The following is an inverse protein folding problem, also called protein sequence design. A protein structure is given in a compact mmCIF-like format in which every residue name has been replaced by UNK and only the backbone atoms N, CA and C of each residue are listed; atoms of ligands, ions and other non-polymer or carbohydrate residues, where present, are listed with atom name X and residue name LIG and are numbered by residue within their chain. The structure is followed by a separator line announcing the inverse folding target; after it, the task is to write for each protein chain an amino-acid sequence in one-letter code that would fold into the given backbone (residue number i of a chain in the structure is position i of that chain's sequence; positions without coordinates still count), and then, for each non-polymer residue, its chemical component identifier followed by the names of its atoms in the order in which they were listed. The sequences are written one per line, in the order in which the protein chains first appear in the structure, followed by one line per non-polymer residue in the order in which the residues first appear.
data_IF_912481967166
#
_entry.id   IF_912481967166
#
_cell.length_a   1.000
_cell.length_b   1.000
_cell.length_c   1.000
_cell.angle_alpha   90.00
_cell.angle_beta   90.00
_cell.angle_gamma   90.00
#
_symmetry.space_group_name_H-M   'P 1'
#
loop_
_entity.id
_entity.type
_entity.pdbx_description
1 polymer ?
#
# COMPACT_ATOMS: atom_id res chain seq x y z
N UNK A 1 -66.76 32.93 -28.15
CA UNK A 1 -65.37 32.89 -27.22
C UNK A 1 -65.08 31.50 -27.99
N UNK A 2 -63.58 31.84 -28.23
CA UNK A 2 -62.95 30.23 -28.22
C UNK A 2 -61.82 29.99 -27.33
N UNK A 3 -61.33 29.43 -26.89
CA UNK A 3 -60.45 29.06 -25.99
C UNK A 3 -59.22 28.04 -26.91
N UNK A 4 -58.41 28.73 -26.62
CA UNK A 4 -56.84 28.40 -27.44
C UNK A 4 -56.61 27.36 -26.15
N UNK A 5 -56.19 25.68 -26.62
CA UNK A 5 -55.33 25.46 -25.42
C UNK A 5 -54.19 25.41 -25.91
N UNK A 6 -52.94 25.90 -25.24
CA UNK A 6 -51.37 25.97 -25.47
C UNK A 6 -51.44 24.67 -24.47
N UNK A 7 -50.75 23.65 -25.55
CA UNK A 7 -49.87 22.39 -25.35
C UNK A 7 -48.50 22.87 -25.20
N UNK A 8 -47.97 22.73 -23.75
CA UNK A 8 -46.67 23.42 -23.74
C UNK A 8 -45.95 21.94 -23.61
N UNK A 9 -45.02 21.63 -25.12
CA UNK A 9 -43.99 20.32 -24.55
C UNK A 9 -42.94 20.45 -24.60
N UNK A 10 -42.88 19.82 -22.72
CA UNK A 10 -41.97 19.60 -22.28
C UNK A 10 -40.76 19.16 -22.67
N UNK A 11 -39.68 19.83 -23.48
CA UNK A 11 -38.55 18.77 -24.34
C UNK A 11 -37.78 18.81 -22.76
N UNK A 12 -37.66 17.74 -22.65
CA UNK A 12 -36.25 16.69 -21.65
C UNK A 12 -35.35 16.45 -22.09
N UNK A 13 -34.60 18.05 -22.46
CA UNK A 13 -32.88 17.34 -22.40
C UNK A 13 -32.30 16.65 -21.41
N UNK A 14 -31.97 15.40 -21.78
CA UNK A 14 -31.32 15.01 -21.23
C UNK A 14 -29.78 14.98 -21.70
N UNK A 15 -29.58 15.87 -20.35
CA UNK A 15 -27.67 15.78 -20.08
C UNK A 15 -27.10 14.70 -20.03
N UNK A 16 -26.09 14.03 -21.19
CA UNK A 16 -25.59 13.30 -20.47
C UNK A 16 -24.46 13.98 -19.94
N UNK A 17 -24.17 13.98 -18.58
CA UNK A 17 -22.94 14.10 -18.14
C UNK A 17 -22.26 12.98 -18.67
N UNK A 18 -21.00 13.43 -19.74
CA UNK A 18 -20.03 12.43 -19.73
C UNK A 18 -18.89 12.59 -18.61
N UNK A 19 -19.17 11.95 -17.51
CA UNK A 19 -17.73 11.91 -16.42
C UNK A 19 -16.67 11.53 -17.41
N UNK A 20 -15.67 12.55 -17.33
CA UNK A 20 -14.60 12.36 -17.76
C UNK A 20 -13.54 11.16 -16.91
N UNK A 21 -13.62 10.08 -17.42
CA UNK A 21 -12.62 8.99 -17.25
C UNK A 21 -11.03 9.57 -16.80
N UNK A 22 -10.81 9.60 -15.23
CA UNK A 22 -9.39 10.13 -15.18
C UNK A 22 -8.41 8.77 -15.41
N UNK A 23 -7.53 9.42 -15.96
CA UNK A 23 -6.19 8.99 -16.55
C UNK A 23 -5.23 8.40 -15.17
N UNK A 24 -4.64 8.23 -14.94
CA UNK A 24 -3.86 7.69 -14.15
C UNK A 24 -2.43 7.03 -14.68
N UNK A 25 -1.43 7.68 -15.08
CA UNK A 25 -0.20 7.50 -14.80
C UNK A 25 0.66 6.40 -14.04
N UNK A 26 1.51 5.61 -14.17
CA UNK A 26 1.76 5.23 -13.54
C UNK A 26 3.03 4.89 -13.87
N UNK A 27 4.48 4.59 -13.15
CA UNK A 27 5.70 4.03 -14.08
C UNK A 27 6.01 3.18 -13.45
N UNK A 28 6.70 2.05 -13.50
CA UNK A 28 7.66 0.91 -13.18
C UNK A 28 8.88 1.43 -13.03
N UNK A 29 9.31 1.38 -11.64
CA UNK A 29 10.87 2.41 -11.71
C UNK A 29 11.96 1.30 -10.85
N UNK A 30 12.79 1.27 -11.67
CA UNK A 30 13.98 0.57 -10.72
C UNK A 30 15.01 1.45 -10.23
N UNK A 31 15.63 1.46 -9.20
CA UNK A 31 16.92 2.56 -8.77
C UNK A 31 17.33 2.04 -7.85
N UNK A 32 18.16 2.70 -6.64
CA UNK A 32 18.76 2.53 -5.50
C UNK A 32 18.15 3.24 -4.59
N UNK A 33 17.76 2.87 -3.59
CA UNK A 33 16.97 3.38 -2.30
C UNK A 33 17.66 3.81 -1.58
N UNK A 34 18.29 4.93 -0.99
CA UNK A 34 19.15 5.29 0.08
C UNK A 34 18.01 4.35 1.95
N UNK A 35 18.44 3.71 2.76
CA UNK A 35 18.45 3.41 3.95
C UNK A 35 18.63 4.43 5.07
N UNK A 36 18.15 4.37 6.26
CA UNK A 36 18.53 5.08 7.50
C UNK A 36 19.63 5.20 8.06
N UNK A 37 20.71 4.15 7.44
CA UNK A 37 22.38 4.34 8.16
C UNK A 37 22.96 4.69 6.78
N UNK A 38 22.87 5.26 6.04
CA UNK A 38 23.00 5.90 4.47
C UNK A 38 23.41 4.83 3.46
N UNK A 39 23.49 3.29 3.61
CA UNK A 39 23.50 2.18 2.70
C UNK A 39 22.57 2.39 2.08
N UNK A 40 22.53 1.64 0.80
CA UNK A 40 21.81 1.57 -0.25
C UNK A 40 21.56 0.23 -0.95
N UNK A 41 20.21 0.15 -1.22
CA UNK A 41 19.82 -0.99 -1.65
C UNK A 41 18.96 -1.09 -2.78
N UNK A 42 19.21 -1.68 -4.29
CA UNK A 42 18.41 -1.60 -5.32
C UNK A 42 17.04 -2.29 -5.15
N UNK A 43 15.92 -1.45 -5.58
CA UNK A 43 14.70 -1.99 -5.43
C UNK A 43 13.68 -1.34 -6.82
N UNK A 44 12.54 -1.33 -6.72
CA UNK A 44 11.88 -1.62 -7.76
C UNK A 44 10.28 -0.97 -7.25
N UNK A 45 9.46 0.35 -7.36
CA UNK A 45 8.34 0.37 -7.30
C UNK A 45 7.39 1.14 -8.35
N UNK A 46 6.88 1.21 -7.71
CA UNK A 46 5.63 1.62 -8.30
C UNK A 46 5.22 3.37 -8.27
N UNK A 47 5.64 4.14 -9.13
CA UNK A 47 5.77 5.89 -8.94
C UNK A 47 4.30 6.52 -9.83
N UNK A 48 3.89 7.69 -9.35
CA UNK A 48 3.02 8.77 -10.10
C UNK A 48 4.29 9.48 -11.25
N UNK A 49 5.53 9.60 -11.04
CA UNK A 49 6.50 9.67 -11.94
C UNK A 49 7.49 9.56 -12.46
N UNK A 50 8.45 9.35 -13.62
CA UNK A 50 9.53 8.76 -13.62
C UNK A 50 10.54 8.74 -12.93
N UNK A 51 10.30 8.91 -11.76
CA UNK A 51 11.64 9.08 -10.84
C UNK A 51 11.13 8.47 -10.03
N UNK A 52 12.51 7.35 -9.64
CA UNK A 52 12.50 6.18 -8.55
C UNK A 52 12.36 7.06 -7.25
N UNK A 53 11.63 6.57 -6.74
CA UNK A 53 11.25 6.59 -4.96
C UNK A 53 10.39 5.24 -4.28
N UNK A 54 10.92 4.75 -3.56
CA UNK A 54 10.78 3.80 -2.70
C UNK A 54 9.57 4.02 -1.43
N UNK A 55 8.44 5.04 -1.92
CA UNK A 55 7.70 5.48 -0.47
C UNK A 55 6.31 4.70 -0.41
N UNK A 56 6.27 3.45 -0.92
CA UNK A 56 5.15 2.81 -0.63
C UNK A 56 3.89 2.94 -1.21
N UNK A 57 3.81 3.55 -2.29
CA UNK A 57 3.11 4.22 -2.94
C UNK A 57 1.70 3.95 -3.28
N UNK A 58 0.57 4.24 -2.53
CA UNK A 58 -1.03 4.06 -2.04
C UNK A 58 -1.79 4.81 -3.65
N UNK A 59 -2.75 4.11 -3.92
CA UNK A 59 -3.54 4.51 -4.98
C UNK A 59 -5.02 3.97 -4.28
N UNK A 60 -5.48 5.26 -4.08
CA UNK A 60 -6.90 5.71 -3.90
C UNK A 60 -8.00 5.45 -4.57
N UNK A 61 -8.87 5.17 -4.31
CA UNK A 61 -10.21 5.00 -5.61
C UNK A 61 -11.89 5.30 -4.87
N UNK A 62 -12.95 5.35 -5.06
CA UNK A 62 -14.32 5.39 -4.92
C UNK A 62 -14.48 4.00 -5.16
N UNK A 63 -15.81 3.30 -4.90
CA UNK A 63 -16.17 2.16 -5.28
C UNK A 63 -16.97 2.64 -6.17
N UNK A 64 -16.92 2.00 -7.46
CA UNK A 64 -17.74 2.34 -8.79
C UNK A 64 -16.71 3.19 -10.03
N UNK A 65 -15.77 3.87 -9.62
CA UNK A 65 -14.70 4.38 -9.96
C UNK A 65 -14.11 3.82 -11.04
N UNK A 66 -14.64 4.44 -12.49
CA UNK A 66 -13.32 3.65 -13.31
C UNK A 66 -12.08 4.68 -13.64
N UNK A 67 -11.25 4.06 -13.86
CA UNK A 67 -9.89 4.99 -14.28
C UNK A 67 -9.50 4.41 -15.39
N UNK A 68 -8.70 5.00 -16.38
CA UNK A 68 -7.99 4.86 -17.03
C UNK A 68 -6.27 4.69 -17.13
N UNK A 69 -6.05 3.14 -16.18
CA UNK A 69 -4.46 3.46 -16.35
C UNK A 69 -3.65 3.16 -17.18
N UNK A 70 -2.59 4.27 -17.47
CA UNK A 70 -1.53 4.17 -18.29
C UNK A 70 -0.23 4.08 -17.70
N UNK A 71 0.04 2.63 -17.56
CA UNK A 71 1.29 2.01 -16.92
C UNK A 71 2.46 1.99 -17.89
N UNK A 72 3.63 2.61 -17.78
CA UNK A 72 4.80 2.99 -18.09
C UNK A 72 5.90 1.87 -17.67
N UNK A 73 6.16 1.13 -18.38
CA UNK A 73 7.53 -0.04 -18.02
C UNK A 73 8.64 1.18 -18.04
N UNK A 74 9.71 1.81 -17.14
CA UNK A 74 10.67 2.46 -17.26
C UNK A 74 12.35 1.36 -16.93
N UNK A 75 11.93 0.59 -16.64
CA UNK A 75 12.93 -0.65 -15.81
C UNK A 75 13.12 -1.31 -17.59
N UNK A 76 14.45 -1.77 -17.13
CA UNK A 76 15.11 -2.59 -18.03
C UNK A 76 14.46 -4.06 -18.68
N UNK A 77 13.69 -4.66 -18.03
CA UNK A 77 13.12 -5.77 -17.95
C UNK A 77 11.49 -5.79 -18.24
N UNK A 78 11.03 -6.90 -18.96
CA UNK A 78 9.46 -6.78 -18.81
C UNK A 78 8.96 -7.18 -17.79
N UNK A 79 7.82 -6.34 -17.29
CA UNK A 79 7.04 -7.04 -16.02
C UNK A 79 5.35 -7.24 -16.58
N UNK A 80 5.07 -8.66 -16.03
CA UNK A 80 3.55 -8.55 -15.87
C UNK A 80 2.68 -8.22 -14.72
N UNK A 81 2.14 -7.17 -14.87
CA UNK A 81 1.30 -6.52 -13.90
C UNK A 81 -0.02 -7.10 -13.51
N UNK A 82 -0.54 -7.42 -11.99
CA UNK A 82 -1.21 -8.18 -11.82
C UNK A 82 -2.06 -7.17 -10.39
N UNK A 83 -3.25 -7.13 -10.92
CA UNK A 83 -4.51 -7.11 -9.48
C UNK A 83 -5.48 -8.26 -9.94
N UNK A 84 -4.98 -9.01 -8.78
CA UNK A 84 -5.73 -10.31 -9.01
C UNK A 84 -7.38 -10.28 -8.65
N UNK A 85 -7.93 -9.70 -7.73
CA UNK A 85 -9.11 -9.26 -7.36
C UNK A 85 -10.23 -8.86 -8.53
N UNK A 86 -9.51 -8.07 -9.24
CA UNK A 86 -10.00 -7.55 -10.46
C UNK A 86 -10.04 -8.37 -11.70
N UNK A 87 -8.86 -9.47 -11.42
CA UNK A 87 -8.91 -10.05 -12.90
C UNK A 87 -7.90 -9.99 -13.99
N UNK A 88 -7.21 -7.94 -13.28
CA UNK A 88 -6.01 -7.60 -14.55
C UNK A 88 -4.67 -8.51 -14.63
N UNK A 89 -4.40 -8.59 -15.20
CA UNK A 89 -2.65 -9.26 -15.58
C UNK A 89 -2.90 -8.51 -16.64
N UNK A 90 -1.65 -7.75 -16.94
CA UNK A 90 -0.90 -7.28 -18.32
C UNK A 90 0.63 -7.54 -18.44
N UNK A 91 0.81 -7.98 -19.62
CA UNK A 91 2.71 -7.69 -19.96
C UNK A 91 3.44 -6.23 -20.18
N UNK A 92 3.87 -6.07 -19.88
CA UNK A 92 4.87 -4.70 -20.30
C UNK A 92 6.32 -4.76 -20.94
N UNK A 93 6.56 -4.51 -21.85
CA UNK A 93 7.79 -4.78 -21.94
C UNK A 93 8.74 -3.68 -22.10
N UNK A 94 10.15 -3.87 -21.84
CA UNK A 94 10.56 -2.99 -21.01
C UNK A 94 10.85 -1.91 -22.39
N UNK A 95 10.40 -0.18 -21.87
CA UNK A 95 10.03 1.00 -22.41
C UNK A 95 9.45 0.76 -23.50
N UNK A 96 7.95 0.28 -23.25
CA UNK A 96 6.48 0.01 -23.50
C UNK A 96 5.57 0.87 -22.26
N UNK A 97 4.50 0.60 -22.62
CA UNK A 97 3.52 1.06 -22.18
C UNK A 97 2.38 0.67 -22.62
N UNK A 98 1.30 0.33 -21.34
CA UNK A 98 -0.19 0.07 -21.91
C UNK A 98 -1.08 0.92 -21.57
N UNK A 99 -1.99 0.94 -21.83
CA UNK A 99 -3.31 1.84 -21.40
C UNK A 99 -4.75 0.98 -21.58
N UNK A 100 -5.20 0.55 -20.09
CA UNK A 100 -5.91 0.06 -19.59
C UNK A 100 -7.26 0.73 -19.01
N UNK A 101 -8.78 0.81 -18.96
CA UNK A 101 -9.51 1.20 -18.13
C UNK A 101 -9.61 -0.49 -16.93
N UNK A 102 -9.47 0.73 -15.67
CA UNK A 102 -10.52 -0.58 -14.50
C UNK A 102 -11.68 -0.14 -13.81
N UNK A 103 -12.39 -0.74 -13.81
CA UNK A 103 -13.71 -0.31 -12.99
C UNK A 103 -13.47 -0.87 -11.53
N UNK A 104 -13.43 -0.35 -10.27
CA UNK A 104 -13.12 -0.68 -8.99
C UNK A 104 -14.54 -0.79 -8.20
N UNK A 105 -15.32 -1.60 -8.43
CA UNK A 105 -16.59 -2.27 -8.17
C UNK A 105 -16.21 -2.84 -6.87
N UNK A 106 -15.74 -2.96 -6.12
CA UNK A 106 -16.13 -3.29 -4.68
C UNK A 106 -15.07 -2.35 -3.18
N UNK A 107 -15.72 -1.82 -2.12
CA UNK A 107 -14.52 -1.75 -1.19
C UNK A 107 -13.60 -2.86 -0.71
N UNK A 108 -12.77 -1.76 -0.12
CA UNK A 108 -11.30 -2.57 0.22
C UNK A 108 -10.35 -2.62 -0.26
N UNK A 109 -8.76 -3.59 0.45
CA UNK A 109 -7.67 -3.44 -0.02
C UNK A 109 -7.38 -4.40 -0.68
N UNK A 110 -6.18 -3.99 -1.64
CA UNK A 110 -6.00 -5.04 -2.90
C UNK A 110 -4.73 -4.24 -2.82
N UNK A 111 -4.25 -5.66 -3.76
CA UNK A 111 -2.59 -5.43 -4.63
C UNK A 111 -2.43 -5.34 -5.47
N UNK A 112 -1.25 -3.99 -5.78
CA UNK A 112 -1.03 -4.17 -7.23
C UNK A 112 0.54 -4.72 -7.65
N UNK A 113 0.91 -5.76 -8.27
CA UNK A 113 2.30 -6.03 -8.32
C UNK A 113 2.56 -6.61 -9.16
N UNK A 114 4.18 -7.31 -9.18
CA UNK A 114 5.18 -7.58 -10.75
C UNK A 114 5.01 -9.13 -9.96
N UNK A 115 4.49 -10.55 -11.44
CA UNK A 115 4.38 -11.23 -11.13
C UNK A 115 5.67 -11.70 -11.97
N UNK A 116 6.29 -11.24 -12.90
CA UNK A 116 7.83 -11.48 -13.65
C UNK A 116 8.76 -11.74 -12.97
N UNK A 117 9.58 -12.91 -12.98
CA UNK A 117 10.70 -13.58 -12.70
C UNK A 117 10.28 -13.87 -10.98
N UNK A 118 8.76 -14.35 -10.11
CA UNK A 118 8.86 -14.59 -9.02
C UNK A 118 9.51 -16.15 -8.63
N UNK A 119 10.12 -15.68 -7.81
CA UNK A 119 9.91 -14.96 -6.41
C UNK A 119 10.58 -13.58 -6.12
N UNK A 120 11.85 -13.53 -7.47
CA UNK A 120 12.95 -12.18 -7.23
C UNK A 120 12.22 -10.73 -7.41
N UNK A 121 11.65 -10.93 -8.22
CA UNK A 121 10.60 -9.14 -8.09
C UNK A 121 9.93 -8.77 -6.83
N UNK A 122 9.75 -9.58 -6.41
CA UNK A 122 8.73 -9.20 -4.71
C UNK A 122 9.99 -9.04 -3.92
N UNK A 123 10.95 -9.94 -4.07
CA UNK A 123 12.37 -9.29 -3.43
C UNK A 123 12.57 -7.70 -3.30
N UNK A 124 12.70 -7.41 -4.39
CA UNK A 124 13.11 -5.93 -5.00
C UNK A 124 11.52 -4.64 -4.74
N UNK A 125 10.46 -5.65 -3.85
CA UNK A 125 9.98 -4.14 -3.68
C UNK A 125 8.22 -3.74 -4.65
N UNK A 126 8.67 -4.64 -6.20
CA UNK A 126 7.49 -3.75 -7.00
C UNK A 126 5.95 -4.54 -6.70
N UNK A 127 5.85 -3.78 -5.83
CA UNK A 127 4.28 -3.89 -4.98
C UNK A 127 3.82 -2.91 -4.77
N UNK A 128 2.31 -2.16 -4.87
CA UNK A 128 1.56 -1.11 -4.32
C UNK A 128 0.23 -1.53 -3.30
N UNK A 129 -0.10 -0.78 -2.45
CA UNK A 129 -1.33 -0.44 -1.85
C UNK A 129 -2.27 -0.43 -2.68
N UNK A 130 -3.64 -0.71 -3.25
CA UNK A 130 -4.71 -0.14 -3.79
C UNK A 130 -5.84 0.02 -2.60
N UNK A 131 -6.45 0.96 -2.14
CA UNK A 131 -7.49 1.01 -0.89
C UNK A 131 -8.66 1.56 -1.97
N UNK A 132 -10.04 1.18 -1.67
CA UNK A 132 -11.11 1.38 -2.60
C UNK A 132 -12.11 1.51 -1.29
N UNK A 133 -12.24 2.76 -1.06
CA UNK A 133 -13.68 3.32 -0.15
C UNK A 133 -14.58 4.55 -0.30
N UNK A 134 -15.76 4.45 0.00
CA UNK A 134 -16.66 5.47 -0.28
C UNK A 134 -16.46 6.39 0.91
N UNK A 135 -15.99 6.01 2.11
CA UNK A 135 -15.58 7.03 3.01
C UNK A 135 -14.02 6.95 3.63
N UNK A 136 -13.40 7.91 3.21
CA UNK A 136 -11.61 7.66 3.90
C UNK A 136 -11.97 8.13 4.98
N UNK A 137 -12.46 8.97 6.22
CA UNK A 137 -12.35 9.22 7.73
C UNK A 137 -11.30 9.48 7.97
N UNK A 138 -10.29 8.87 9.10
CA UNK A 138 -9.85 9.25 9.91
C UNK A 138 -8.77 7.89 9.28
N UNK A 139 -7.86 7.49 8.39
CA UNK A 139 -7.62 6.30 7.69
C UNK A 139 -5.65 6.62 7.87
N UNK A 140 -5.09 5.74 8.14
CA UNK A 140 -3.68 5.56 7.86
C UNK A 140 -3.29 4.40 7.04
N UNK A 141 -1.88 3.92 6.04
CA UNK A 141 -1.65 2.97 5.72
C UNK A 141 -0.40 2.67 5.33
N UNK A 142 -0.49 1.41 5.61
CA UNK A 142 1.09 1.16 5.35
C UNK A 142 1.32 0.06 4.65
N UNK A 143 2.12 -0.09 3.77
CA UNK A 143 2.93 -1.00 3.09
C UNK A 143 4.31 -1.44 4.09
N UNK A 144 3.88 -2.35 4.62
CA UNK A 144 5.14 -3.08 5.36
C UNK A 144 6.22 -3.93 4.69
N UNK A 145 7.64 -4.02 4.38
CA UNK A 145 8.58 -4.94 3.63
C UNK A 145 9.72 -4.91 4.45
N UNK A 146 10.13 -5.82 4.02
CA UNK A 146 11.43 -6.28 4.96
C UNK A 146 12.52 -6.15 3.40
N UNK A 147 13.60 -6.07 3.66
CA UNK A 147 14.94 -6.37 2.59
C UNK A 147 15.88 -6.77 3.12
N UNK A 148 16.59 -7.89 2.55
CA UNK A 148 17.48 -8.76 2.65
C UNK A 148 18.63 -7.71 1.68
N UNK A 149 19.26 -6.62 2.10
CA UNK A 149 20.53 -6.00 1.39
C UNK A 149 21.70 -7.01 0.15
N UNK A 150 21.85 -8.13 0.76
CA UNK A 150 22.50 -8.78 -0.45
C UNK A 150 21.82 -9.48 -1.22
N UNK A 151 20.63 -9.82 -1.37
CA UNK A 151 19.66 -10.54 -1.75
C UNK A 151 19.34 -9.75 -2.82
N UNK A 152 19.06 -7.96 -2.84
CA UNK A 152 18.65 -7.12 -3.50
C UNK A 152 19.76 -6.72 -4.88
N UNK A 153 21.18 -6.98 -3.86
CA UNK A 153 21.95 -6.70 -5.05
C UNK A 153 22.58 -7.87 -5.62
N UNK A 154 22.65 -9.38 -5.37
CA UNK A 154 22.92 -10.48 -6.26
C UNK A 154 21.43 -10.38 -7.15
N UNK A 155 19.84 -10.08 -6.87
CA UNK A 155 18.86 -10.15 -7.51
C UNK A 155 19.37 -8.64 -9.05
N UNK A 156 19.69 -8.21 -8.51
CA UNK A 156 20.15 -7.19 -9.43
C UNK A 156 21.18 -7.09 -10.59
N UNK A 157 22.18 -8.28 -10.00
CA UNK A 157 23.74 -8.64 -10.54
C UNK A 157 22.73 -9.83 -11.57
N UNK A 158 21.54 -10.15 -11.35
CA UNK A 158 21.32 -11.60 -11.94
C UNK A 158 21.87 -13.24 -10.80
N UNK A 159 22.33 -13.05 -10.10
CA UNK A 159 23.41 -14.28 -9.23
C UNK A 159 22.27 -15.12 -9.31
N UNK A 160 22.83 -16.15 -8.55
CA UNK A 160 22.35 -17.27 -8.47
C UNK A 160 21.37 -17.32 -6.52
N UNK A 161 20.77 -17.15 -6.40
CA UNK A 161 20.03 -17.10 -4.82
C UNK A 161 19.17 -18.09 -4.26
N UNK A 162 19.53 -18.54 -2.96
CA UNK A 162 19.36 -19.36 -1.77
C UNK A 162 18.22 -18.69 -1.10
N UNK A 163 16.60 -18.84 -1.66
CA UNK A 163 16.33 -18.43 -1.09
C UNK A 163 15.82 -18.66 0.65
N UNK A 164 16.29 -20.33 0.62
CA UNK A 164 16.10 -20.69 2.28
C UNK A 164 16.96 -19.97 3.11
N UNK A 165 18.03 -19.31 2.79
CA UNK A 165 19.08 -18.31 3.37
C UNK A 165 18.19 -17.13 3.88
N UNK A 166 17.02 -16.68 3.56
CA UNK A 166 16.66 -15.18 3.94
C UNK A 166 16.63 -14.47 5.43
N UNK A 167 17.68 -13.92 5.12
CA UNK A 167 17.60 -12.68 6.53
C UNK A 167 17.74 -11.78 6.03
N UNK A 168 16.70 -10.81 6.57
CA UNK A 168 16.62 -9.72 6.45
C UNK A 168 17.01 -8.58 6.89
N UNK A 169 17.48 -7.43 6.72
CA UNK A 169 18.94 -6.89 7.69
C UNK A 169 18.02 -5.33 7.68
N UNK A 170 16.72 -5.07 6.92
CA UNK A 170 15.78 -3.43 6.42
C UNK A 170 14.58 -4.00 6.56
N UNK A 171 13.89 -3.17 7.77
CA UNK A 171 12.69 -3.53 7.67
C UNK A 171 11.59 -1.83 7.94
N UNK A 172 10.91 -2.09 6.45
CA UNK A 172 10.23 -0.34 6.26
C UNK A 172 8.95 -0.71 6.22
N UNK A 173 8.29 0.40 6.65
CA UNK A 173 7.03 1.22 6.45
C UNK A 173 6.69 1.90 5.25
N UNK A 174 5.99 1.85 4.17
CA UNK A 174 5.96 3.15 2.91
C UNK A 174 7.37 3.61 2.43
N UNK A 175 8.43 2.35 2.73
CA UNK A 175 9.77 2.93 1.96
C UNK A 175 10.69 3.42 3.30
N UNK A 176 10.62 3.54 4.64
CA UNK A 176 11.18 4.30 5.28
C UNK A 176 11.17 3.40 6.68
N UNK A 177 12.44 3.35 7.26
CA UNK A 177 13.10 3.26 8.82
C UNK A 177 12.07 4.40 9.96
N UNK A 178 12.36 3.89 10.87
CA UNK A 178 12.59 4.94 12.10
C UNK A 178 13.94 5.95 11.90
N UNK A 179 14.02 6.85 12.31
CA UNK A 179 12.75 7.40 12.88
C UNK A 179 11.99 8.52 11.30
N UNK A 180 12.65 7.91 10.17
CA UNK A 180 11.97 8.92 9.14
C UNK A 180 10.10 8.51 9.05
N UNK A 181 9.84 7.23 9.39
CA UNK A 181 8.17 6.80 9.27
C UNK A 181 7.66 8.11 10.17
N UNK A 182 7.94 8.97 11.18
CA UNK A 182 7.39 10.13 11.47
C UNK A 182 7.16 11.25 10.35
N UNK A 183 8.03 10.93 9.43
CA UNK A 183 7.91 11.98 7.98
C UNK A 183 6.67 12.39 7.44
N UNK A 184 6.33 10.92 7.38
CA UNK A 184 5.24 10.43 6.50
C UNK A 184 3.73 10.39 6.73
N UNK A 185 2.89 11.74 6.58
CA UNK A 185 1.50 11.81 6.98
C UNK A 185 0.97 10.65 6.65
N UNK A 186 0.92 9.69 5.88
CA UNK A 186 0.25 8.49 5.92
C UNK A 186 0.27 7.34 6.85
N UNK A 187 1.91 7.27 7.16
CA UNK A 187 2.28 6.41 8.26
C UNK A 187 1.89 6.69 9.85
N UNK A 188 2.10 8.00 10.01
CA UNK A 188 2.27 8.57 11.31
C UNK A 188 0.85 8.47 11.59
N UNK A 189 0.68 7.57 12.52
CA UNK A 189 -0.94 7.75 13.06
C UNK A 189 -1.13 8.73 14.21
N UNK A 190 -1.99 9.76 13.87
CA UNK A 190 -2.58 10.98 14.59
C UNK A 190 -4.10 10.45 14.81
N UNK A 191 -4.46 11.66 15.87
CA UNK A 191 -5.80 11.51 16.34
C UNK A 191 -6.37 12.30 17.64
N UNK A 192 -7.01 12.31 18.01
CA UNK A 192 -7.67 12.94 19.12
C UNK A 192 -8.91 11.61 19.82
N UNK A 193 -8.58 11.90 21.69
CA UNK A 193 -9.66 10.89 21.82
C UNK A 193 -11.19 10.86 21.61
N UNK A 194 -11.54 9.75 21.07
CA UNK A 194 -13.04 9.05 20.80
C UNK A 194 -12.93 9.09 19.07
N UNK A 195 -12.21 9.47 18.22
CA UNK A 195 -11.90 9.38 16.66
C UNK A 195 -12.20 8.01 16.57
N UNK A 196 -12.53 7.60 15.59
CA UNK A 196 -12.65 6.04 14.85
C UNK A 196 -11.29 6.53 13.90
N UNK A 197 -10.19 5.79 14.23
CA UNK A 197 -8.82 5.72 13.59
C UNK A 197 -9.14 4.27 12.75
N UNK A 198 -8.33 4.27 11.33
CA UNK A 198 -8.63 3.17 10.70
C UNK A 198 -7.12 2.82 10.29
N UNK A 199 -6.60 1.85 10.31
CA UNK A 199 -4.95 1.28 10.02
C UNK A 199 -5.12 0.00 8.59
N UNK A 200 -4.66 0.77 7.52
CA UNK A 200 -5.17 -0.61 6.46
C UNK A 200 -3.46 -0.80 6.33
N UNK A 201 -3.30 -1.95 6.18
CA UNK A 201 -1.46 -2.19 5.92
C UNK A 201 -2.14 -3.19 4.81
N UNK A 202 -0.84 -3.49 3.84
CA UNK A 202 -0.45 -4.57 2.74
C UNK A 202 1.05 -5.28 3.32
N UNK A 203 0.99 -6.28 3.99
CA UNK A 203 2.43 -6.93 4.27
C UNK A 203 2.82 -7.60 2.45
N UNK A 204 4.14 -6.41 1.91
CA UNK A 204 4.39 -6.96 0.53
C UNK A 204 5.46 -7.54 0.58
N UNK A 205 5.99 -7.90 1.65
CA UNK A 205 7.74 -8.76 1.81
C UNK A 205 6.72 -10.38 1.93
N UNK A 206 8.30 -11.18 2.52
CA UNK A 206 8.07 -12.27 2.69
C UNK A 206 7.58 -12.55 3.88
N UNK A 207 8.20 -12.17 4.87
CA UNK A 207 8.26 -12.75 5.94
C UNK A 207 6.56 -12.08 6.92
N UNK A 208 6.67 -12.85 8.14
CA UNK A 208 5.39 -12.46 9.26
C UNK A 208 6.23 -11.31 9.94
N UNK A 209 4.82 -10.23 9.98
CA UNK A 209 5.48 -9.04 10.99
C UNK A 209 3.88 -8.59 11.85
N UNK A 210 4.59 -9.68 13.24
CA UNK A 210 3.62 -9.54 14.40
C UNK A 210 4.03 -7.39 14.96
N UNK A 211 2.83 -6.77 14.39
CA UNK A 211 2.07 -5.87 15.11
C UNK A 211 1.70 -5.79 16.31
N UNK A 212 2.57 -5.08 17.07
CA UNK A 212 2.37 -4.71 18.38
C UNK A 212 2.10 -3.10 18.46
N UNK A 213 0.91 -2.91 19.32
CA UNK A 213 0.16 -1.29 19.81
C UNK A 213 0.28 -1.27 21.52
N UNK A 214 1.08 -0.75 21.75
CA UNK A 214 1.18 0.01 23.33
C UNK A 214 -0.18 0.64 23.67
N UNK A 215 -0.90 0.20 24.69
CA UNK A 215 -1.78 1.29 25.48
C UNK A 215 -3.28 0.94 24.87
N UNK A 216 -3.45 0.12 23.64
CA UNK A 216 -4.21 0.01 22.92
C UNK A 216 -4.67 -1.28 22.11
N UNK A 217 -6.05 -1.79 22.27
CA UNK A 217 -6.30 -2.68 21.37
C UNK A 217 -6.63 -2.69 20.29
N UNK A 218 -6.82 -2.80 19.29
CA UNK A 218 -7.28 -2.86 17.70
C UNK A 218 -8.46 -3.93 17.55
N UNK A 219 -9.75 -3.44 17.07
CA UNK A 219 -10.92 -4.36 16.12
C UNK A 219 -9.99 -4.88 14.58
N UNK A 220 -10.42 -5.62 14.41
CA UNK A 220 -10.00 -6.43 13.15
C UNK A 220 -11.38 -6.45 12.09
N UNK A 221 -11.04 -5.11 11.60
CA UNK A 221 -12.17 -5.15 10.54
C UNK A 221 -12.50 -5.97 9.01
N UNK A 222 -11.06 -6.07 8.58
CA UNK A 222 -11.00 -6.81 7.66
C UNK A 222 -9.31 -7.63 7.31
N UNK A 223 -9.73 -8.90 6.80
CA UNK A 223 -8.40 -9.93 6.71
C UNK A 223 -8.51 -10.44 5.02
N UNK A 224 -7.59 -10.20 4.18
CA UNK A 224 -7.68 -10.91 3.12
C UNK A 224 -7.56 -12.51 3.53
N UNK A 225 -6.62 -12.86 4.41
CA UNK A 225 -6.49 -14.17 4.23
C UNK A 225 -6.69 -15.07 5.33
N UNK A 226 -7.50 -14.60 6.67
CA UNK A 226 -7.68 -14.85 7.61
C UNK A 226 -9.57 -14.70 7.91
N UNK A 227 -10.41 -14.26 6.83
CA UNK A 227 -11.47 -13.69 7.18
C UNK A 227 -12.22 -13.76 8.94
N UNK A 228 -12.01 -15.26 9.32
CA UNK A 228 -12.42 -15.47 10.62
C UNK A 228 -12.13 -15.00 11.87
N UNK A 229 -11.21 -14.08 11.50
CA UNK A 229 -10.28 -12.91 12.86
C UNK A 229 -11.63 -11.96 12.98
N UNK A 230 -12.05 -11.37 11.93
CA UNK A 230 -12.52 -10.37 11.71
C UNK A 230 -13.93 -9.81 12.48
N UNK A 231 -13.91 -8.71 13.81
CA UNK A 231 -14.34 -8.69 15.74
C UNK A 231 -13.30 -9.02 16.22
N UNK A 232 -12.35 -9.89 16.08
CA UNK A 232 -11.70 -9.72 16.77
C UNK A 232 -11.07 -8.91 17.58
N UNK A 233 -10.88 -8.83 19.14
CA UNK A 233 -10.32 -7.61 19.42
C UNK A 233 -9.01 -7.77 20.13
N UNK A 234 -7.56 -7.26 19.56
CA UNK A 234 -6.40 -7.62 19.99
C UNK A 234 -5.16 -6.52 20.40
N UNK A 235 -3.86 -6.64 20.94
CA UNK A 235 -3.34 -5.84 20.78
C UNK A 235 -1.90 -5.83 20.15
N UNK A 236 -1.97 -7.32 19.60
CA UNK A 236 -1.17 -7.82 18.58
C UNK A 236 -1.43 -8.79 17.10
N UNK A 237 -1.28 -8.07 15.99
CA UNK A 237 -1.28 -9.48 15.39
C UNK A 237 -0.47 -9.41 14.16
N UNK A 238 -0.35 -10.49 13.74
CA UNK A 238 0.61 -11.34 12.94
C UNK A 238 0.30 -11.25 11.54
N UNK A 239 0.89 -10.15 10.43
CA UNK A 239 0.46 -9.71 9.21
C UNK A 239 1.34 -10.89 8.09
N UNK A 240 0.62 -11.40 7.51
CA UNK A 240 1.34 -12.85 6.58
C UNK A 240 1.79 -11.88 5.23
N UNK A 241 2.60 -12.67 5.28
CA UNK A 241 3.25 -11.71 3.07
C UNK A 241 2.46 -12.04 2.43
N UNK A 242 1.83 -10.74 1.88
CA UNK A 242 0.50 -10.60 0.98
C UNK A 242 -0.41 -10.26 1.34
N UNK A 243 -0.84 -10.28 2.82
CA UNK A 243 -2.04 -10.51 3.43
C UNK A 243 -2.37 -8.73 3.49
N UNK A 244 -3.09 -8.22 3.56
CA UNK A 244 -4.14 -6.95 3.45
C UNK A 244 -4.74 -6.72 4.94
N UNK A 245 -5.06 -6.18 5.56
CA UNK A 245 -5.84 -6.23 6.79
C UNK A 245 -6.41 -4.61 7.17
N UNK A 246 -6.94 -4.72 7.84
CA UNK A 246 -7.49 -3.88 8.47
C UNK A 246 -7.93 -3.28 9.91
N UNK A 247 -7.79 -2.26 10.73
CA UNK A 247 -7.69 -2.48 11.78
C UNK A 247 -8.11 -1.24 12.57
N UNK A 248 -9.06 -1.25 13.41
CA UNK A 248 -9.68 0.05 13.93
C UNK A 248 -9.49 0.14 15.43
N UNK A 249 -8.82 1.30 16.04
CA UNK A 249 -8.98 2.26 17.27
C UNK A 249 -9.80 3.18 17.40
N UNK A 250 -10.39 3.04 18.45
CA UNK A 250 -10.93 4.44 19.62
C UNK A 250 -10.09 4.53 20.69
N UNK A 251 -8.97 5.37 20.40
CA UNK A 251 -8.12 6.14 21.59
C UNK A 251 -9.40 6.79 23.01
N UNK A 252 -9.09 6.40 23.86
CA UNK A 252 -10.08 6.80 24.99
C UNK A 252 -8.51 7.83 26.05
N UNK A 253 -7.70 7.85 25.62
CA UNK A 253 -6.86 8.65 26.19
C UNK A 253 -5.74 9.63 25.55
N UNK A 254 -5.43 11.03 26.04
CA UNK A 254 -4.28 11.07 24.93
C UNK A 254 -2.65 10.87 25.16
N UNK A 255 -2.01 10.84 24.30
CA UNK A 255 -0.21 10.66 25.20
C UNK A 255 -0.19 10.32 23.57
N UNK A 256 1.25 9.29 23.83
CA UNK A 256 2.49 8.66 22.94
C UNK A 256 2.22 7.93 23.01
N UNK A 257 2.38 6.83 22.21
CA UNK A 257 1.77 4.95 22.27
C UNK A 257 3.06 4.58 21.34
N UNK A 258 3.49 3.90 21.49
CA UNK A 258 4.73 3.12 20.82
C UNK A 258 3.86 1.69 20.09
N UNK A 259 4.06 2.28 18.81
CA UNK A 259 3.65 0.29 17.71
C UNK A 259 5.26 -0.08 16.91
N UNK A 260 5.29 -1.42 17.49
CA UNK A 260 6.24 -2.20 16.89
C UNK A 260 5.89 -3.45 15.92
N UNK A 261 6.91 -4.10 15.42
CA UNK A 261 7.07 -5.67 15.00
C UNK A 261 7.08 -5.92 16.95
N UNK A 262 7.19 -7.12 17.29
CA UNK A 262 7.21 -7.97 18.22
C UNK A 262 8.01 -8.80 18.01
N UNK A 263 8.99 -9.13 16.32
CA UNK A 263 9.81 -9.44 16.55
C UNK A 263 10.94 -8.29 16.47
N UNK A 264 11.42 -8.24 17.46
CA UNK A 264 12.67 -7.54 18.17
C UNK A 264 13.68 -6.81 16.93
N UNK A 265 14.05 -8.17 16.28
CA UNK A 265 15.12 -8.09 15.19
C UNK A 265 13.95 -7.20 13.76
N UNK A 266 13.18 -7.23 13.48
CA UNK A 266 12.77 -5.73 12.30
C UNK A 266 12.42 -4.94 12.94
N UNK A 267 12.60 -4.15 14.48
CA UNK A 267 12.66 -2.97 15.19
C UNK A 267 14.22 -2.91 14.82
N UNK A 268 14.69 -2.57 14.37
CA UNK A 268 16.32 -2.35 13.98
C UNK A 268 16.83 -2.57 12.01
N UNK A 269 17.51 -1.60 12.07
CA UNK A 269 17.89 -1.76 10.61
C UNK A 269 19.49 -1.64 10.87
N UNK A 270 19.95 -2.93 10.16
CA UNK A 270 21.21 -3.22 10.00
C UNK A 270 21.98 -3.58 11.23
N UNK A 271 21.12 -4.60 12.20
CA UNK A 271 21.36 -4.75 13.39
C UNK A 271 20.91 -3.36 14.64
N UNK A 272 21.02 -1.95 13.98
CA UNK A 272 20.76 -1.18 15.01
C UNK A 272 19.15 -0.38 15.38
N UNK A 273 19.02 -0.70 16.74
CA UNK A 273 17.91 -0.27 17.50
C UNK A 273 17.82 0.98 17.47
N UNK A 274 16.65 2.17 17.58
CA UNK A 274 15.41 1.49 16.75
C UNK A 274 15.17 1.51 15.38
N UNK A 275 15.93 1.52 14.64
CA UNK A 275 15.72 1.78 13.33
C UNK A 275 15.04 1.33 12.42
N UNK A 276 14.32 0.40 12.97
CA UNK A 276 13.29 -0.32 11.65
C UNK A 276 12.11 -0.53 11.81
N UNK A 277 11.36 -1.23 12.04
CA UNK A 277 9.54 -1.05 12.37
C UNK A 277 8.85 -0.34 13.60
N UNK A 278 9.44 0.71 14.06
CA UNK A 278 9.06 1.61 15.14
C UNK A 278 8.59 2.69 14.74
N UNK A 279 7.30 2.98 15.43
CA UNK A 279 6.44 4.18 15.23
C UNK A 279 5.78 4.73 16.24
N UNK A 280 5.43 6.00 16.46
CA UNK A 280 4.24 5.77 17.37
C UNK A 280 3.21 6.53 17.20
N UNK A 281 1.62 6.37 17.30
CA UNK A 281 0.44 6.53 17.65
C UNK A 281 0.74 7.99 18.39
N UNK A 282 -0.04 9.02 17.89
CA UNK A 282 -0.20 10.41 18.91
C UNK A 282 -1.31 11.08 19.35
N UNK A 283 -2.09 10.77 20.40
CA UNK A 283 -3.86 11.23 20.34
C UNK A 283 -3.59 12.29 21.64
N UNK A 284 -4.18 13.29 20.69
CA UNK A 284 -4.43 14.57 21.73
C UNK A 284 -5.64 14.71 22.19
N UNK A 285 -6.11 15.38 23.24
CA UNK A 285 -7.17 16.12 23.85
C UNK A 285 -8.23 15.80 22.61
#
# INVERSE_FOLDING_TARGET
MKLLFFNLILLLTSVCVSGQTDTLSIFINAGQHQLVDSATIPAKAFNLTPEFKLDGQLFRFTKGQEVIFKIINTDTIGHTIEIQEYGFSTFIDSGKLVITPITFSSNGLFQMCSKTNYPQEKYLGLSSLIAVESNWGNSFYWNIKEYQSSFNTAIQNGDAIDFTTYTPDYFLINGRSNPDIATDTLAKIRGKVGDTITLHILNSGNSVHSLHFHGYHFEILASSRTPKVVGWVKDTYAVYGGERVSLQIVPDKPGEYPIHDHNLVATTANNYYPNGMFTTMIITE
#
